data_IF_433641162893
#
_entry.id   IF_433641162893
#
_cell.length_a   1.000
_cell.length_b   1.000
_cell.length_c   1.000
_cell.angle_alpha   90.00
_cell.angle_beta   90.00
_cell.angle_gamma   90.00
#
_symmetry.space_group_name_H-M   'P 1'
#
loop_
_entity.id
_entity.type
_entity.pdbx_description
1 polymer ?
#
# COMPACT_ATOMS: atom_id res chain seq x y z
N UNK A 1 10.32 4.66 -21.44
CA UNK A 1 11.22 5.55 -21.17
C UNK A 1 12.17 4.78 -19.75
N UNK A 2 10.98 5.37 -18.82
CA UNK A 2 11.35 4.52 -17.72
C UNK A 2 11.69 2.89 -16.92
N UNK A 3 10.75 2.20 -18.01
CA UNK A 3 11.12 0.52 -17.83
C UNK A 3 12.42 0.24 -18.90
N UNK A 4 12.71 1.12 -19.77
CA UNK A 4 14.06 0.63 -20.69
C UNK A 4 15.23 0.96 -19.50
N UNK A 5 14.93 2.18 -18.05
CA UNK A 5 16.74 2.24 -17.31
C UNK A 5 16.36 1.52 -16.16
N UNK A 6 15.61 0.87 -15.85
CA UNK A 6 15.17 0.16 -14.86
C UNK A 6 14.60 -1.85 -14.92
N UNK A 7 15.73 -2.62 -15.20
CA UNK A 7 15.29 -3.70 -15.62
C UNK A 7 14.27 -4.73 -14.41
N UNK A 8 13.80 -3.88 -13.58
CA UNK A 8 12.85 -4.83 -12.75
C UNK A 8 11.91 -4.19 -12.58
N UNK A 9 11.48 -2.68 -13.36
CA UNK A 9 10.33 -2.42 -13.63
C UNK A 9 9.45 -3.09 -14.86
N UNK A 10 8.60 -3.40 -14.41
CA UNK A 10 6.98 -3.72 -15.53
C UNK A 10 6.15 -3.22 -15.58
N UNK A 11 5.59 -2.57 -16.51
CA UNK A 11 4.34 -2.42 -16.98
C UNK A 11 3.43 -2.70 -17.71
N UNK A 12 2.11 -3.12 -16.98
CA UNK A 12 1.03 -3.66 -17.56
C UNK A 12 -0.28 -2.91 -17.68
N UNK A 13 -0.39 -2.68 -19.47
CA UNK A 13 -1.12 -1.83 -19.78
C UNK A 13 -2.45 -2.67 -20.04
N UNK A 14 -3.44 -1.81 -19.42
CA UNK A 14 -4.75 -2.56 -19.61
C UNK A 14 -5.30 -1.88 -21.08
N UNK A 15 -5.89 -3.06 -21.88
CA UNK A 15 -6.68 -2.53 -22.99
C UNK A 15 -7.91 -1.26 -23.28
N UNK A 16 -8.27 -1.07 -21.47
CA UNK A 16 -9.35 -0.14 -21.25
C UNK A 16 -9.13 0.38 -20.04
N UNK A 17 -9.49 1.18 -19.48
CA UNK A 17 -9.49 1.67 -18.27
C UNK A 17 -10.98 0.64 -17.52
N UNK A 18 -10.21 -0.07 -16.59
CA UNK A 18 -11.23 -0.93 -15.61
C UNK A 18 -11.64 -1.11 -14.36
N UNK A 19 -10.61 0.39 -13.90
CA UNK A 19 -10.98 0.81 -12.61
C UNK A 19 -9.42 0.43 -11.70
N UNK A 20 -9.36 0.60 -10.48
CA UNK A 20 -7.88 0.65 -9.70
C UNK A 20 -8.07 -1.52 -9.11
N UNK A 21 -9.45 -1.59 -8.61
CA UNK A 21 -9.52 -3.32 -8.28
C UNK A 21 -9.16 -4.69 -9.33
N UNK A 22 -9.13 -3.75 -10.51
CA UNK A 22 -9.02 -4.71 -11.73
C UNK A 22 -7.09 -4.76 -11.90
N UNK A 23 -7.21 -3.58 -11.96
CA UNK A 23 -5.62 -2.96 -12.13
C UNK A 23 -4.54 -3.99 -10.96
N UNK A 24 -4.93 -3.64 -9.51
CA UNK A 24 -4.51 -4.45 -8.61
C UNK A 24 -4.62 -5.71 -8.77
N UNK A 25 -6.00 -6.05 -9.12
CA UNK A 25 -5.68 -8.26 -9.32
C UNK A 25 -5.22 -8.67 -10.91
N UNK A 26 -4.87 -7.41 -11.34
CA UNK A 26 -4.08 -8.06 -12.48
C UNK A 26 -2.52 -7.66 -12.11
N UNK A 27 -2.52 -7.05 -11.65
CA UNK A 27 -0.70 -6.93 -10.78
C UNK A 27 -0.16 -8.31 -10.24
N UNK A 28 -1.58 -8.06 -9.48
CA UNK A 28 -1.25 -9.25 -8.45
C UNK A 28 -1.23 -10.79 -9.02
N UNK A 29 -1.89 -11.07 -10.46
CA UNK A 29 -1.38 -12.15 -10.83
C UNK A 29 -0.21 -11.97 -12.04
N UNK A 30 0.45 -10.88 -11.92
CA UNK A 30 1.37 -10.57 -13.01
C UNK A 30 2.45 -10.78 -12.27
N UNK A 31 2.27 -10.53 -10.73
CA UNK A 31 3.44 -10.91 -10.05
C UNK A 31 4.25 -12.45 -9.70
N UNK A 32 5.02 -11.64 -9.06
CA UNK A 32 6.72 -13.16 -9.00
C UNK A 32 7.07 -13.27 -7.86
N UNK A 33 6.49 -12.38 -6.93
CA UNK A 33 7.12 -12.68 -5.44
C UNK A 33 5.92 -13.24 -4.71
N UNK A 34 6.54 -13.65 -3.46
CA UNK A 34 5.41 -14.19 -2.25
C UNK A 34 4.44 -13.14 -1.80
N UNK A 35 5.34 -12.28 -1.81
CA UNK A 35 4.62 -11.05 -0.62
C UNK A 35 4.55 -9.77 -1.68
N UNK A 36 2.96 -9.22 -1.59
CA UNK A 36 2.44 -7.83 -2.70
C UNK A 36 2.66 -6.58 -1.47
N UNK A 37 3.08 -6.24 -2.11
CA UNK A 37 3.47 -4.38 -1.34
C UNK A 37 2.86 -3.31 -2.24
N UNK A 38 1.39 -3.15 -1.96
CA UNK A 38 0.59 -2.03 -2.98
C UNK A 38 0.59 -0.77 -2.52
N UNK A 39 1.18 -0.21 -3.37
CA UNK A 39 1.23 1.16 -3.51
C UNK A 39 0.54 2.19 -4.30
N UNK A 40 0.28 3.80 -3.51
CA UNK A 40 -0.15 4.51 -4.46
C UNK A 40 0.89 5.54 -5.41
N UNK A 41 0.53 5.54 -6.82
CA UNK A 41 1.09 6.33 -7.62
C UNK A 41 1.62 8.08 -6.93
N UNK A 42 1.22 8.02 -6.08
CA UNK A 42 1.66 9.52 -5.24
C UNK A 42 2.00 9.15 -4.15
N UNK A 43 2.34 8.27 -3.85
CA UNK A 43 2.97 8.14 -2.27
C UNK A 43 4.44 7.74 -2.24
N UNK A 44 4.90 8.24 -1.26
CA UNK A 44 6.66 8.14 -0.91
C UNK A 44 6.83 7.19 0.04
N UNK A 45 7.91 6.13 -0.48
CA UNK A 45 7.87 5.17 0.07
C UNK A 45 9.00 5.47 1.45
N UNK A 46 9.14 5.40 2.90
CA UNK A 46 10.40 5.32 4.01
C UNK A 46 11.05 4.13 3.18
N UNK A 47 12.36 3.91 3.00
CA UNK A 47 13.61 3.11 2.63
C UNK A 47 13.14 1.60 3.05
N UNK A 48 13.10 2.00 4.55
CA UNK A 48 12.68 0.41 5.39
C UNK A 48 11.62 0.25 5.28
N UNK A 49 10.63 0.81 4.48
CA UNK A 49 8.42 0.48 5.31
C UNK A 49 8.27 -0.99 4.67
N UNK A 50 9.24 -1.25 3.09
CA UNK A 50 8.89 -2.63 2.85
C UNK A 50 9.18 -3.86 3.58
N UNK A 51 10.36 -3.89 4.15
CA UNK A 51 11.12 -4.72 5.02
C UNK A 51 10.41 -4.74 5.87
N UNK A 52 10.05 -3.99 7.09
CA UNK A 52 8.86 -3.50 8.29
C UNK A 52 7.88 -3.62 8.51
N UNK A 53 7.24 -3.64 6.85
CA UNK A 53 5.92 -4.41 6.40
C UNK A 53 5.62 -5.96 6.31
N UNK A 54 6.52 -6.30 6.14
CA UNK A 54 6.85 -7.87 5.31
C UNK A 54 7.31 -8.44 6.93
N UNK A 55 8.11 -8.17 7.58
CA UNK A 55 8.81 -8.69 9.38
C UNK A 55 7.57 -9.30 10.01
N UNK A 56 6.04 -8.89 10.39
CA UNK A 56 5.33 -9.50 11.38
C UNK A 56 4.52 -10.52 10.37
N UNK A 57 4.84 -10.46 8.98
CA UNK A 57 4.06 -11.88 7.92
C UNK A 57 4.88 -12.87 7.67
N UNK A 58 6.60 -12.74 8.53
CA UNK A 58 7.54 -13.93 8.41
C UNK A 58 7.55 -14.55 9.84
N UNK A 59 6.82 -13.63 10.48
CA UNK A 59 7.44 -14.14 12.29
C UNK A 59 5.78 -15.12 12.55
N UNK A 60 4.89 -14.66 11.85
CA UNK A 60 3.39 -15.17 12.17
C UNK A 60 2.66 -15.71 10.59
N UNK A 61 3.06 -17.27 10.20
CA UNK A 61 1.99 -17.54 9.28
C UNK A 61 0.84 -17.38 9.14
N UNK A 62 0.21 -17.10 10.28
CA UNK A 62 -1.42 -16.61 9.73
C UNK A 62 -1.69 -15.27 9.60
N UNK A 63 -1.03 -14.27 9.79
CA UNK A 63 -1.28 -13.02 9.42
C UNK A 63 -1.01 -13.06 7.91
N UNK A 64 -2.12 -12.61 7.10
CA UNK A 64 -2.68 -12.63 5.90
C UNK A 64 -2.40 -11.01 4.98
N UNK A 65 -2.31 -10.30 5.58
CA UNK A 65 -1.79 -8.96 5.55
C UNK A 65 -1.18 -7.99 7.01
N UNK A 66 -0.65 -7.00 5.86
CA UNK A 66 -0.49 -5.58 6.62
C UNK A 66 -0.55 -4.09 6.55
N UNK A 67 -0.91 -3.10 7.04
CA UNK A 67 -1.04 -1.86 6.84
C UNK A 67 0.03 -1.20 7.19
N UNK A 68 1.02 0.07 6.37
CA UNK A 68 1.81 0.99 6.72
C UNK A 68 0.75 1.76 7.88
N UNK A 69 1.64 2.57 8.18
CA UNK A 69 0.53 3.82 8.84
C UNK A 69 1.51 5.40 7.61
N UNK A 70 0.42 5.38 6.37
CA UNK A 70 -0.01 6.79 5.34
C UNK A 70 0.42 7.69 5.81
N UNK A 71 1.01 8.83 6.20
CA UNK A 71 0.79 10.57 6.71
C UNK A 71 0.93 11.51 5.61
N UNK A 72 -0.40 11.96 5.74
CA UNK A 72 -0.29 13.13 4.38
C UNK A 72 1.19 14.16 4.72
N UNK A 73 1.60 14.93 3.64
CA UNK A 73 2.32 15.57 3.60
C UNK A 73 1.80 16.86 3.88
N UNK A 74 0.98 17.23 2.67
CA UNK A 74 0.67 18.92 2.74
C UNK A 74 -0.78 19.00 4.24
N UNK A 75 -0.69 19.21 4.77
CA UNK A 75 -1.19 19.44 6.53
C UNK A 75 -1.84 20.57 7.08
N UNK A 76 -0.85 22.05 5.80
CA UNK A 76 -1.05 23.58 6.01
C UNK A 76 -2.50 24.04 5.58
N UNK A 77 -2.81 23.25 4.56
CA UNK A 77 -4.35 23.70 4.53
C UNK A 77 -6.09 22.74 5.15
N UNK A 78 -6.82 23.63 4.43
CA UNK A 78 -7.74 23.01 5.63
C UNK A 78 -8.25 22.01 4.84
N UNK A 79 -8.35 21.15 4.32
CA UNK A 79 -8.62 20.04 3.06
C UNK A 79 -6.89 19.02 3.56
N UNK A 80 -6.00 19.49 3.91
CA UNK A 80 -5.09 18.45 4.30
C UNK A 80 -5.47 18.03 5.90
N UNK A 81 -5.43 18.88 6.72
CA UNK A 81 -6.29 18.77 7.88
C UNK A 81 -7.56 17.92 7.68
N UNK A 82 -8.07 17.92 7.29
CA UNK A 82 -9.15 16.86 7.05
C UNK A 82 -8.62 15.51 6.88
N UNK A 83 -8.09 15.66 5.67
CA UNK A 83 -7.32 14.23 5.29
C UNK A 83 -6.95 13.79 6.41
N UNK A 84 -5.84 14.93 6.81
CA UNK A 84 -4.96 14.36 8.65
C UNK A 84 -6.02 13.52 9.76
N UNK A 85 -7.24 13.88 9.63
CA UNK A 85 -8.27 13.43 10.60
C UNK A 85 -8.71 12.10 9.86
N UNK A 86 -9.29 11.91 8.74
CA UNK A 86 -9.96 10.49 7.66
C UNK A 86 -8.51 9.43 7.79
N UNK A 87 -7.17 9.84 7.57
CA UNK A 87 -6.12 8.87 7.75
C UNK A 87 -5.99 8.31 9.33
N UNK A 88 -6.31 9.35 10.20
CA UNK A 88 -5.45 9.08 11.98
C UNK A 88 -6.59 7.96 12.15
N UNK A 89 -7.70 8.16 11.54
CA UNK A 89 -9.54 7.68 12.13
C UNK A 89 -9.38 6.19 11.56
N UNK A 90 -9.25 6.36 10.58
CA UNK A 90 -9.34 4.87 9.46
C UNK A 90 -8.20 3.84 9.92
N UNK A 91 -6.68 4.55 9.58
CA UNK A 91 -5.87 3.47 9.74
C UNK A 91 -5.04 3.34 11.09
N UNK A 92 -5.36 4.44 12.08
CA UNK A 92 -4.86 4.73 13.10
C UNK A 92 -6.05 4.75 14.04
N UNK A 93 -7.24 4.39 14.20
CA UNK A 93 -8.53 3.53 15.17
C UNK A 93 -8.65 2.26 14.50
N UNK A 94 -9.00 2.20 13.39
CA UNK A 94 -10.26 0.99 12.71
C UNK A 94 -8.79 -0.35 12.48
N UNK A 95 -8.17 -0.03 11.84
CA UNK A 95 -6.96 -1.08 11.38
C UNK A 95 -6.39 -1.56 12.81
N UNK A 96 -6.05 -0.71 13.88
CA UNK A 96 -5.24 -1.22 14.96
C UNK A 96 -6.38 -2.11 16.11
N UNK A 97 -7.94 -1.34 16.10
CA UNK A 97 -9.18 -2.28 16.23
C UNK A 97 -9.14 -3.42 16.06
N UNK A 98 -9.08 -3.24 14.34
CA UNK A 98 -9.29 -4.67 14.15
C UNK A 98 -7.96 -6.18 14.47
N UNK A 99 -6.59 -5.27 14.84
CA UNK A 99 -5.95 -6.33 15.26
C UNK A 99 -5.80 -6.74 16.13
N UNK A 100 -6.84 -5.68 17.28
CA UNK A 100 -6.82 -6.22 18.90
C UNK A 100 -7.88 -7.19 18.85
N UNK A 101 -8.76 -6.83 18.22
CA UNK A 101 -9.81 -7.78 17.87
C UNK A 101 -9.96 -9.39 17.51
N UNK A 102 -9.10 -9.21 16.96
CA UNK A 102 -8.43 -10.42 15.49
C UNK A 102 -9.73 -10.68 14.41
N UNK A 103 -10.81 -9.38 13.99
CA UNK A 103 -11.04 -8.75 13.32
C UNK A 103 -11.43 -7.63 12.29
#
# INVERSE_FOLDING_TARGET
ALALQHPRLRVLHLAQNQGKAVALRMGAVAARSEYLVCIDGDALLDKNAAAYMVAPMLDNPRLGAVTGNPRIRTRSTLIGRVQVGEFSSIIGLIKRTQRVLGR
#
